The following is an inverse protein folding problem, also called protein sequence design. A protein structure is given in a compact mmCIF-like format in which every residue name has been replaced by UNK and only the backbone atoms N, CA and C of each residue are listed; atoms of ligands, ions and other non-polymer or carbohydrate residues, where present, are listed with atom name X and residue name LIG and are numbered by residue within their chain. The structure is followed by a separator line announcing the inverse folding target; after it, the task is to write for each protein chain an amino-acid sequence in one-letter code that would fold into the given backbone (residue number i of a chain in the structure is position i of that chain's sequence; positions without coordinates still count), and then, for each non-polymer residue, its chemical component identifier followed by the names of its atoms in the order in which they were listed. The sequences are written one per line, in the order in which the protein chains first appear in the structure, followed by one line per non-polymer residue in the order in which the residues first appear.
data_IF_956349146055
#
_entry.id   IF_956349146055
#
_cell.length_a   1.000
_cell.length_b   1.000
_cell.length_c   1.000
_cell.angle_alpha   90.00
_cell.angle_beta   90.00
_cell.angle_gamma   90.00
#
_symmetry.space_group_name_H-M   'P 1'
#
loop_
_entity.id
_entity.type
_entity.pdbx_description
1 polymer ?
#
# COMPACT_ATOMS: atom_id res chain seq x y z
N UNK A 1 -43.01 -3.83 44.33
CA UNK A 1 -41.23 -4.43 44.25
C UNK A 1 -41.16 -5.61 43.70
N UNK A 2 -40.25 -5.45 42.58
CA UNK A 2 -39.97 -6.57 42.00
C UNK A 2 -38.81 -6.98 42.52
N UNK A 3 -38.40 -8.43 42.66
CA UNK A 3 -37.15 -9.37 43.51
C UNK A 3 -36.06 -8.76 42.42
N UNK A 4 -35.06 -7.93 43.21
CA UNK A 4 -33.83 -8.49 42.21
C UNK A 4 -33.23 -9.61 42.63
N UNK A 5 -33.13 -10.38 41.64
CA UNK A 5 -32.47 -11.82 41.15
C UNK A 5 -30.64 -11.36 40.95
N UNK A 6 -29.63 -11.62 41.96
CA UNK A 6 -29.00 -11.55 42.37
C UNK A 6 -27.52 -11.74 41.35
N UNK A 7 -26.67 -10.40 40.51
CA UNK A 7 -25.68 -10.99 40.42
C UNK A 7 -24.75 -11.73 40.79
N UNK A 8 -24.47 -12.33 40.30
CA UNK A 8 -23.55 -13.19 40.44
C UNK A 8 -22.20 -12.66 40.41
N UNK A 9 -21.59 -12.30 41.73
CA UNK A 9 -20.26 -11.66 41.82
C UNK A 9 -19.24 -12.84 41.52
N UNK A 10 -18.83 -12.40 39.93
CA UNK A 10 -17.34 -13.50 39.97
C UNK A 10 -16.30 -12.51 40.78
N UNK A 11 -15.49 -14.08 41.75
CA UNK A 11 -14.93 -13.66 42.51
C UNK A 11 -13.70 -13.27 42.12
N UNK A 12 -12.88 -12.15 41.81
CA UNK A 12 -11.94 -11.61 41.21
C UNK A 12 -10.74 -12.85 42.05
N UNK A 13 -10.23 -13.54 41.22
CA UNK A 13 -8.87 -14.47 41.83
C UNK A 13 -8.00 -13.46 41.67
N UNK A 14 -7.32 -13.78 43.16
CA UNK A 14 -5.85 -12.88 43.56
C UNK A 14 -4.80 -13.04 42.39
N UNK A 15 -3.86 -11.99 42.62
CA UNK A 15 -2.60 -12.56 41.14
C UNK A 15 -2.00 -13.98 41.57
N UNK A 16 -1.96 -14.21 42.89
CA UNK A 16 -1.21 -15.14 43.32
C UNK A 16 -1.65 -16.44 43.11
N UNK A 17 -2.94 -16.64 43.19
CA UNK A 17 -4.02 -17.70 42.85
C UNK A 17 -3.95 -17.96 41.24
N UNK A 18 -4.43 -17.43 40.72
CA UNK A 18 -3.96 -17.26 39.35
C UNK A 18 -2.86 -17.74 38.94
N UNK A 19 -1.44 -17.30 39.70
CA UNK A 19 -0.29 -17.78 38.86
C UNK A 19 -0.24 -19.62 39.48
N UNK A 20 -0.40 -19.85 41.07
CA UNK A 20 -0.92 -21.23 41.46
C UNK A 20 -1.47 -22.15 39.87
N UNK A 21 -2.76 -21.71 39.80
CA UNK A 21 -3.46 -22.22 38.84
C UNK A 21 -2.77 -22.58 37.31
N UNK A 22 -2.38 -21.87 37.23
CA UNK A 22 -1.45 -21.60 35.63
C UNK A 22 -0.36 -22.42 35.82
N UNK A 23 0.52 -22.78 36.77
CA UNK A 23 1.85 -23.70 36.84
C UNK A 23 1.35 -24.99 36.73
N UNK A 24 0.17 -25.39 37.35
CA UNK A 24 -0.64 -26.88 37.62
C UNK A 24 -1.16 -27.32 36.51
N UNK A 25 -1.44 -26.47 35.35
CA UNK A 25 -1.85 -26.50 33.64
C UNK A 25 -1.35 -27.22 33.28
N UNK A 26 -1.85 -28.36 32.07
CA UNK A 26 -0.97 -28.55 30.82
C UNK A 26 -0.44 -27.82 30.13
N UNK A 27 0.36 -28.46 28.96
CA UNK A 27 1.12 -27.34 28.43
C UNK A 27 0.43 -26.85 27.15
N UNK A 28 -1.04 -27.45 27.01
CA UNK A 28 -1.61 -27.30 26.00
C UNK A 28 -2.70 -25.84 26.49
N UNK A 29 -3.25 -26.04 28.05
CA UNK A 29 -3.86 -25.15 28.36
C UNK A 29 -3.08 -23.89 28.96
N UNK A 30 -1.30 -24.20 28.87
CA UNK A 30 -0.47 -23.03 29.19
C UNK A 30 -0.27 -22.27 28.13
N UNK A 31 -0.81 -22.90 26.88
CA UNK A 31 0.06 -22.32 25.66
C UNK A 31 -1.74 -21.81 25.45
N UNK A 32 -2.74 -22.20 25.65
CA UNK A 32 -3.94 -21.30 24.97
C UNK A 32 -3.78 -20.50 26.00
N UNK A 33 -3.40 -19.83 27.08
CA UNK A 33 -3.05 -18.86 28.22
C UNK A 33 -2.41 -17.52 27.64
N UNK A 34 -1.15 -18.18 27.42
CA UNK A 34 -0.23 -17.47 27.28
C UNK A 34 -0.36 -16.25 25.89
N UNK A 35 -1.15 -17.19 24.74
CA UNK A 35 -1.37 -16.94 23.68
C UNK A 35 -2.70 -15.78 23.75
N UNK A 36 -3.57 -16.00 24.88
CA UNK A 36 -4.28 -15.01 25.20
C UNK A 36 -4.01 -13.48 26.16
N UNK A 37 -3.33 -13.95 27.12
CA UNK A 37 -2.48 -12.94 27.65
C UNK A 37 -1.76 -11.90 26.73
N UNK A 38 -0.89 -12.52 25.37
CA UNK A 38 -0.12 -12.00 24.62
C UNK A 38 -0.66 -10.75 23.77
N UNK A 39 -2.10 -11.73 23.25
CA UNK A 39 -3.25 -10.65 22.64
C UNK A 39 -3.81 -9.65 23.68
N UNK A 40 -3.86 -9.92 24.67
CA UNK A 40 -4.57 -8.30 25.84
C UNK A 40 -3.26 -7.89 26.33
N UNK A 41 -2.24 -7.80 26.01
CA UNK A 41 -0.87 -7.61 27.00
C UNK A 41 -1.52 -5.89 26.73
N UNK A 42 -0.62 -6.12 28.33
CA UNK A 42 -0.76 -4.56 29.10
C UNK A 42 0.33 -4.25 30.34
N UNK A 43 0.84 -2.69 30.17
CA UNK A 43 1.46 -2.32 30.94
C UNK A 43 1.75 -3.03 32.65
N UNK A 44 0.12 -3.50 32.89
CA UNK A 44 -0.22 -4.38 34.20
C UNK A 44 -0.81 -5.39 33.74
N UNK A 45 0.46 -6.21 33.33
CA UNK A 45 -0.08 -7.51 33.97
C UNK A 45 -0.30 -8.53 35.25
N UNK A 46 -1.02 -8.83 35.40
CA UNK A 46 -1.33 -9.43 36.64
C UNK A 46 -0.32 -10.79 37.03
N UNK A 47 0.22 -11.30 35.85
CA UNK A 47 1.43 -12.55 35.92
C UNK A 47 2.88 -12.03 35.97
N UNK A 48 3.22 -11.96 37.03
CA UNK A 48 4.73 -11.44 37.48
C UNK A 48 5.88 -12.42 36.78
N UNK A 49 6.87 -11.84 36.52
CA UNK A 49 8.17 -12.36 36.03
C UNK A 49 8.40 -14.06 37.02
N UNK A 50 7.82 -14.14 37.93
CA UNK A 50 8.38 -15.35 38.74
C UNK A 50 7.78 -16.20 38.01
N UNK A 51 6.67 -16.18 37.79
CA UNK A 51 5.50 -17.38 36.84
C UNK A 51 6.03 -17.72 35.30
N UNK A 52 6.74 -16.86 34.77
CA UNK A 52 6.97 -17.26 33.42
C UNK A 52 8.44 -18.19 33.83
N UNK A 53 9.32 -17.21 34.78
CA UNK A 53 10.23 -18.26 35.19
C UNK A 53 9.85 -19.78 35.50
N UNK A 54 8.79 -19.65 36.34
CA UNK A 54 8.50 -21.05 36.88
C UNK A 54 7.67 -22.05 35.49
N UNK A 55 6.77 -21.08 34.71
CA UNK A 55 6.79 -22.08 33.68
C UNK A 55 8.16 -22.42 32.80
N UNK A 56 8.79 -21.51 32.80
CA UNK A 56 10.24 -21.99 32.09
C UNK A 56 10.96 -23.38 32.73
N UNK A 57 10.93 -23.23 33.80
CA UNK A 57 11.63 -24.24 34.79
C UNK A 57 10.67 -25.83 34.58
N UNK A 58 9.80 -25.82 34.09
CA UNK A 58 9.18 -27.10 33.63
C UNK A 58 9.89 -28.15 32.61
N UNK A 59 10.35 -26.91 31.31
CA UNK A 59 11.22 -27.80 30.34
C UNK A 59 10.60 -28.22 29.69
N UNK A 60 9.51 -27.78 29.27
CA UNK A 60 8.30 -28.67 28.76
C UNK A 60 8.54 -28.52 27.33
N UNK A 61 8.62 -28.65 25.94
CA UNK A 61 9.11 -28.00 24.85
C UNK A 61 7.90 -27.65 24.65
N UNK A 62 6.58 -27.65 24.78
CA UNK A 62 5.66 -26.63 24.25
C UNK A 62 5.37 -25.61 24.73
N UNK A 63 5.27 -25.83 26.26
CA UNK A 63 5.83 -24.65 26.72
C UNK A 63 6.51 -23.58 26.81
N UNK A 64 8.32 -24.17 26.55
CA UNK A 64 9.31 -23.12 25.87
C UNK A 64 8.84 -22.36 24.68
N UNK A 65 8.23 -23.34 23.52
CA UNK A 65 7.68 -22.44 22.19
C UNK A 65 6.77 -21.47 22.88
N UNK A 66 6.10 -22.05 23.41
CA UNK A 66 4.78 -20.87 23.51
C UNK A 66 5.07 -19.72 24.25
N UNK A 67 6.36 -19.53 25.18
CA UNK A 67 6.94 -18.43 26.12
C UNK A 67 7.90 -17.76 25.23
N UNK A 68 8.27 -18.62 24.10
CA UNK A 68 9.28 -17.52 23.37
C UNK A 68 8.41 -16.83 22.29
N UNK A 69 7.08 -17.79 21.95
CA UNK A 69 6.38 -16.47 21.21
C UNK A 69 5.54 -15.86 22.13
N UNK A 70 5.04 -16.03 23.23
CA UNK A 70 4.32 -14.66 23.89
C UNK A 70 4.67 -14.69 25.05
N UNK A 71 5.83 -14.81 25.67
CA UNK A 71 6.15 -13.94 27.12
C UNK A 71 6.53 -12.60 26.63
N UNK A 72 6.05 -11.95 27.96
CA UNK A 72 5.97 -10.70 28.00
C UNK A 72 7.31 -10.11 28.76
N UNK A 73 8.11 -10.76 29.49
CA UNK A 73 9.21 -10.36 30.29
C UNK A 73 10.35 -10.76 28.99
N UNK A 74 11.57 -9.34 29.64
CA UNK A 74 12.55 -9.76 29.11
C UNK A 74 13.56 -10.27 29.32
N UNK A 75 13.98 -11.06 30.38
CA UNK A 75 14.77 -11.97 31.32
C UNK A 75 14.25 -13.70 30.63
N UNK A 76 12.83 -13.76 30.57
CA UNK A 76 12.66 -14.68 30.11
C UNK A 76 12.60 -15.24 28.24
N UNK A 77 12.48 -14.25 27.96
CA UNK A 77 12.94 -13.53 26.32
C UNK A 77 14.28 -14.10 26.30
N UNK A 78 15.16 -13.35 26.79
CA UNK A 78 16.77 -13.75 26.85
C UNK A 78 17.15 -15.16 26.98
N UNK A 79 16.43 -15.28 28.41
CA UNK A 79 17.09 -16.85 28.57
C UNK A 79 16.73 -18.07 27.46
N UNK A 80 15.23 -18.16 26.90
CA UNK A 80 14.89 -18.57 25.46
C UNK A 80 15.72 -18.46 24.38
N UNK A 81 16.02 -17.07 23.87
CA UNK A 81 16.63 -16.80 22.98
C UNK A 81 18.89 -17.40 22.93
N UNK A 82 19.47 -17.49 24.22
CA UNK A 82 20.50 -17.92 24.73
C UNK A 82 20.20 -19.82 24.55
N UNK A 83 19.02 -19.93 25.02
CA UNK A 83 18.95 -21.59 25.37
C UNK A 83 18.92 -22.00 23.22
N UNK A 84 18.56 -21.08 22.57
CA UNK A 84 17.60 -21.23 21.57
C UNK A 84 18.77 -21.23 20.40
N UNK A 85 20.88 -21.20 20.72
CA UNK A 85 21.57 -20.94 20.00
C UNK A 85 21.50 -22.33 19.03
N UNK A 86 21.50 -23.14 19.58
CA UNK A 86 21.03 -24.28 18.60
C UNK A 86 19.59 -25.27 18.60
N UNK A 87 18.77 -24.17 18.73
CA UNK A 87 17.24 -24.40 18.35
C UNK A 87 16.68 -23.40 17.74
N UNK A 88 16.90 -23.38 16.34
CA UNK A 88 16.33 -22.49 15.40
C UNK A 88 14.84 -22.47 15.80
N UNK A 89 14.12 -22.95 15.50
CA UNK A 89 12.64 -22.60 16.23
C UNK A 89 12.19 -21.79 17.18
N UNK A 90 13.11 -22.53 18.60
CA UNK A 90 12.76 -21.71 19.19
C UNK A 90 13.48 -19.97 19.72
N UNK A 91 14.23 -19.95 18.47
CA UNK A 91 14.98 -18.35 18.82
C UNK A 91 13.98 -17.56 17.76
N UNK A 92 13.47 -18.61 16.26
CA UNK A 92 12.81 -17.61 15.46
C UNK A 92 11.51 -17.03 16.57
N UNK A 93 10.88 -18.02 17.06
CA UNK A 93 9.81 -17.60 18.16
C UNK A 93 10.13 -16.38 18.73
N UNK A 94 11.19 -16.25 19.67
CA UNK A 94 11.47 -15.28 20.09
C UNK A 94 11.55 -13.67 19.39
N UNK A 95 12.62 -14.11 18.20
CA UNK A 95 12.59 -13.29 17.31
C UNK A 95 11.14 -12.59 16.72
N UNK A 96 10.13 -13.40 16.58
CA UNK A 96 9.40 -13.08 16.22
C UNK A 96 7.97 -12.35 17.09
N UNK A 97 8.36 -12.54 18.54
CA UNK A 97 7.51 -12.27 19.66
C UNK A 97 7.11 -10.42 19.26
N UNK A 98 5.68 -10.09 19.32
CA UNK A 98 5.61 -9.05 19.24
C UNK A 98 4.58 -8.41 20.51
N UNK A 99 4.89 -9.34 21.21
CA UNK A 99 4.25 -9.25 22.81
C UNK A 99 4.69 -8.41 23.77
N UNK A 100 6.26 -8.77 23.35
CA UNK A 100 7.46 -8.68 24.49
C UNK A 100 7.52 -6.82 23.99
N UNK A 101 7.26 -6.46 23.01
CA UNK A 101 7.98 -5.12 22.62
C UNK A 101 6.35 -4.23 23.10
N UNK A 102 5.28 -4.95 23.84
CA UNK A 102 3.90 -4.29 24.49
C UNK A 102 3.67 -3.72 25.48
N UNK A 103 4.56 -4.67 26.40
CA UNK A 103 4.93 -5.17 28.15
C UNK A 103 6.08 -4.07 28.53
N UNK A 104 6.59 -3.57 27.74
CA UNK A 104 7.91 -2.62 28.64
C UNK A 104 7.87 -1.37 27.92
N UNK A 105 7.96 -0.64 29.37
CA UNK A 105 8.39 0.72 29.29
C UNK A 105 9.12 1.14 29.18
N UNK A 106 10.67 0.65 29.29
CA UNK A 106 11.69 1.10 28.43
C UNK A 106 12.57 0.16 28.24
N UNK A 107 12.16 -0.97 27.80
CA UNK A 107 12.65 -2.35 27.14
C UNK A 107 12.28 -1.99 25.25
N UNK A 108 13.21 -1.62 24.46
CA UNK A 108 12.92 -1.44 23.08
C UNK A 108 13.77 -2.92 22.47
N UNK A 109 12.55 -3.52 21.58
CA UNK A 109 12.90 -4.58 20.84
C UNK A 109 13.38 -4.01 19.58
N UNK A 110 14.78 -4.71 19.07
CA UNK A 110 15.39 -6.25 20.21
C UNK A 110 16.28 -6.20 20.84
N UNK A 111 16.84 -4.66 21.29
CA UNK A 111 17.84 -4.67 22.35
C UNK A 111 17.53 -5.39 23.84
N UNK A 112 15.73 -5.28 24.06
CA UNK A 112 15.34 -6.09 24.93
C UNK A 112 16.09 -7.82 25.27
N UNK A 113 16.41 -8.40 24.28
CA UNK A 113 17.11 -9.51 24.01
C UNK A 113 18.72 -9.70 24.54
N UNK A 114 19.16 -8.24 24.81
CA UNK A 114 20.71 -8.31 24.74
C UNK A 114 20.97 -7.67 25.91
N UNK A 115 22.81 -7.67 26.44
CA UNK A 115 22.82 -7.07 27.80
C UNK A 115 23.11 -5.34 27.31
N UNK A 116 23.37 -5.08 26.24
CA UNK A 116 23.76 -4.09 25.53
C UNK A 116 23.38 -3.72 24.24
N UNK A 117 23.93 -2.41 24.16
CA UNK A 117 23.89 -2.75 21.95
C UNK A 117 25.00 -3.16 21.67
N UNK A 118 26.31 -3.18 22.51
CA UNK A 118 27.58 -3.99 21.80
C UNK A 118 27.24 -5.57 21.34
N UNK A 119 26.31 -5.96 22.37
CA UNK A 119 26.27 -8.05 22.45
C UNK A 119 24.72 -7.60 21.00
N UNK A 120 24.21 -6.73 20.84
CA UNK A 120 23.11 -6.60 19.66
C UNK A 120 24.09 -6.30 18.26
N UNK A 121 25.00 -5.38 18.68
CA UNK A 121 25.73 -5.33 17.24
C UNK A 121 26.73 -6.82 16.60
N UNK A 122 27.60 -7.34 17.84
CA UNK A 122 28.00 -8.58 17.76
C UNK A 122 27.52 -9.88 17.02
N UNK A 123 25.88 -9.64 17.56
CA UNK A 123 24.82 -10.86 17.32
C UNK A 123 24.58 -10.55 15.56
N UNK A 124 24.16 -9.34 15.25
CA UNK A 124 23.98 -8.69 13.93
C UNK A 124 25.47 -8.86 13.10
N UNK A 125 26.71 -9.03 13.58
CA UNK A 125 27.48 -9.49 12.84
C UNK A 125 27.38 -10.80 12.24
N UNK A 126 26.81 -12.04 13.37
CA UNK A 126 26.88 -13.28 13.11
C UNK A 126 25.79 -13.63 12.37
N UNK A 127 24.46 -13.08 12.14
CA UNK A 127 23.14 -13.33 11.95
C UNK A 127 22.86 -14.32 10.91
N UNK A 128 22.31 -15.14 11.18
CA UNK A 128 22.28 -15.94 9.91
C UNK A 128 20.86 -15.55 8.98
N UNK A 129 21.07 -15.84 7.73
CA UNK A 129 19.69 -15.21 6.99
C UNK A 129 18.40 -15.35 7.43
N UNK A 130 17.93 -16.52 8.12
CA UNK A 130 16.96 -16.89 8.89
C UNK A 130 16.14 -16.33 9.70
N UNK A 131 17.31 -16.05 10.70
CA UNK A 131 17.50 -15.16 11.62
C UNK A 131 16.94 -13.43 11.38
N UNK A 132 18.40 -13.15 10.66
CA UNK A 132 18.00 -11.96 9.91
C UNK A 132 16.09 -11.25 9.51
N UNK A 133 15.76 -12.04 8.71
CA UNK A 133 14.35 -12.07 7.92
C UNK A 133 13.46 -11.79 8.75
N UNK A 134 12.98 -13.32 10.22
CA UNK A 134 12.08 -13.21 10.91
C UNK A 134 12.66 -11.94 11.83
N UNK A 135 13.69 -11.48 12.43
CA UNK A 135 14.00 -10.31 13.07
C UNK A 135 13.41 -9.09 12.09
N UNK A 136 13.58 -8.90 10.86
CA UNK A 136 13.35 -7.48 10.16
C UNK A 136 12.31 -7.59 9.85
N UNK A 137 11.15 -8.93 9.92
CA UNK A 137 9.88 -8.60 9.31
C UNK A 137 9.04 -8.83 10.79
N UNK A 138 9.77 -8.78 11.79
CA UNK A 138 8.86 -8.47 13.14
C UNK A 138 8.33 -7.12 13.29
N UNK A 139 7.33 -6.44 13.14
CA UNK A 139 6.49 -5.09 13.55
C UNK A 139 6.64 -4.88 14.59
N UNK A 140 6.89 -5.30 15.58
CA UNK A 140 7.54 -4.80 17.08
C UNK A 140 8.89 -4.21 16.82
N UNK A 141 9.63 -4.39 16.22
CA UNK A 141 11.15 -3.52 16.20
C UNK A 141 10.76 -2.16 16.70
N UNK A 142 11.80 -1.73 17.47
CA UNK A 142 11.37 -0.28 18.09
C UNK A 142 11.45 0.96 16.67
N UNK A 143 11.21 1.64 16.86
CA UNK A 143 11.35 3.00 15.96
C UNK A 143 12.36 3.57 15.83
N UNK A 144 13.27 3.64 16.85
CA UNK A 144 15.28 4.45 17.03
C UNK A 144 15.98 2.68 16.61
N UNK A 145 15.87 1.74 16.75
CA UNK A 145 16.24 0.89 16.27
C UNK A 145 16.09 0.76 14.32
N UNK A 146 15.17 0.93 14.03
CA UNK A 146 14.87 0.65 12.66
C UNK A 146 15.15 2.52 12.22
N UNK A 147 15.07 3.77 12.75
CA UNK A 147 15.47 4.74 12.38
C UNK A 147 17.53 4.89 12.18
N UNK A 148 17.78 4.62 13.29
CA UNK A 148 19.53 4.14 13.26
C UNK A 148 19.71 2.96 11.87
N UNK A 149 19.10 1.94 11.86
CA UNK A 149 19.33 0.46 10.12
C UNK A 149 19.21 1.65 9.48
N UNK A 150 17.93 2.28 9.06
CA UNK A 150 17.58 2.66 7.82
C UNK A 150 18.48 3.97 7.45
N UNK A 151 19.21 4.52 8.58
CA UNK A 151 19.89 5.79 8.38
C UNK A 151 21.43 5.30 8.00
N UNK A 152 21.97 4.30 7.68
CA UNK A 152 23.06 3.58 7.90
C UNK A 152 24.17 3.85 9.08
N UNK A 153 23.28 3.86 10.16
CA UNK A 153 24.21 3.39 11.06
C UNK A 153 25.02 2.68 11.44
N UNK A 154 25.06 2.19 12.79
CA UNK A 154 26.61 0.92 13.08
C UNK A 154 25.45 -0.32 12.93
N UNK A 155 24.51 -0.36 13.14
CA UNK A 155 23.41 -1.66 12.96
C UNK A 155 23.33 -2.20 11.57
N UNK A 156 23.59 -1.05 10.61
CA UNK A 156 23.52 -1.97 9.08
C UNK A 156 24.86 -2.19 8.59
N UNK A 157 26.00 -1.29 9.41
CA UNK A 157 26.80 -1.23 9.23
C UNK A 157 27.73 -3.01 9.84
N UNK A 158 27.16 -3.48 10.88
CA UNK A 158 27.44 -4.75 11.64
C UNK A 158 26.68 -5.55 10.87
N UNK A 159 25.68 -5.72 9.26
CA UNK A 159 25.32 -7.05 8.98
C UNK A 159 26.17 -6.45 7.40
N UNK A 160 26.51 -7.63 6.94
CA UNK A 160 27.10 -8.06 5.55
C UNK A 160 26.51 -7.12 4.55
N UNK A 161 27.03 -6.78 3.65
CA UNK A 161 26.65 -5.55 2.44
C UNK A 161 26.26 -6.61 1.81
N UNK A 162 25.56 -7.91 1.07
CA UNK A 162 25.29 -8.65 0.60
C UNK A 162 23.77 -8.42 1.05
N UNK A 163 23.64 -8.91 2.53
CA UNK A 163 22.83 -9.69 3.64
C UNK A 163 21.68 -8.28 3.85
N UNK A 164 22.48 -7.01 4.07
CA UNK A 164 21.81 -6.08 4.46
C UNK A 164 20.69 -5.37 2.90
N UNK A 165 20.85 -5.96 1.51
CA UNK A 165 19.60 -5.69 0.85
C UNK A 165 18.70 -7.01 0.80
N UNK A 166 18.87 -7.66 1.54
CA UNK A 166 17.77 -8.77 1.85
C UNK A 166 17.32 -8.33 3.24
N UNK A 167 17.44 -7.76 4.02
CA UNK A 167 16.97 -6.55 5.67
C UNK A 167 16.06 -6.16 4.31
N UNK A 168 16.39 -5.13 3.20
CA UNK A 168 15.43 -4.09 2.37
C UNK A 168 14.49 -5.25 2.45
N UNK A 169 14.45 -6.45 1.95
CA UNK A 169 13.09 -6.91 1.43
C UNK A 169 12.03 -7.44 2.43
N UNK A 170 12.94 -7.76 3.73
CA UNK A 170 12.15 -8.47 4.91
C UNK A 170 11.65 -7.03 5.94
N UNK A 171 12.27 -5.80 5.68
CA UNK A 171 11.45 -4.44 5.73
C UNK A 171 10.16 -4.15 5.39
N UNK A 172 10.10 -4.32 3.66
CA UNK A 172 9.44 -3.96 2.54
C UNK A 172 7.96 -4.94 3.04
N UNK A 173 8.02 -5.93 3.60
CA UNK A 173 6.76 -6.76 4.25
C UNK A 173 6.49 -6.45 5.84
N UNK A 174 7.11 -5.65 6.46
CA UNK A 174 7.11 -4.97 7.68
C UNK A 174 5.94 -4.55 8.38
N UNK A 175 4.99 -4.55 8.50
CA UNK A 175 3.27 -4.09 8.69
C UNK A 175 3.67 -3.08 9.58
N UNK A 176 4.52 -2.71 10.40
CA UNK A 176 5.06 -1.12 10.99
C UNK A 176 5.55 0.10 9.92
N UNK A 177 6.27 -0.90 8.92
CA UNK A 177 6.32 0.39 7.97
C UNK A 177 5.40 0.50 6.76
N UNK A 178 4.15 -0.29 6.87
CA UNK A 178 3.17 -0.40 5.61
C UNK A 178 2.15 0.71 5.81
N UNK A 179 2.01 1.04 7.66
CA UNK A 179 0.83 2.35 7.48
C UNK A 179 1.29 3.32 8.54
N UNK A 180 1.30 4.57 8.17
CA UNK A 180 1.59 5.52 9.48
C UNK A 180 0.20 5.03 10.03
N UNK A 181 0.27 5.27 11.79
CA UNK A 181 -0.25 5.12 12.40
C UNK A 181 -1.32 6.69 12.57
N UNK A 182 -2.35 6.56 12.80
CA UNK A 182 -3.24 7.73 12.93
C UNK A 182 -3.03 8.73 13.45
N UNK A 183 -3.15 10.21 12.97
CA UNK A 183 -3.13 11.11 14.26
C UNK A 183 -3.95 10.96 15.38
N UNK A 184 -5.08 10.33 15.72
CA UNK A 184 -5.50 9.97 16.67
C UNK A 184 -5.12 9.09 17.72
N UNK A 185 -3.94 8.18 17.25
CA UNK A 185 -2.93 7.52 18.12
C UNK A 185 -1.91 8.17 19.12
N UNK A 186 -1.59 9.82 18.75
CA UNK A 186 -0.60 10.15 19.15
C UNK A 186 -0.82 11.74 19.77
N UNK A 187 -1.26 11.42 21.36
CA UNK A 187 -1.86 12.30 21.55
C UNK A 187 -1.06 13.89 22.16
N UNK A 188 0.14 13.75 21.94
CA UNK A 188 1.47 14.61 22.45
C UNK A 188 2.01 15.25 21.37
N UNK A 189 1.92 14.68 19.67
CA UNK A 189 3.28 15.40 18.62
C UNK A 189 4.42 14.68 18.82
N UNK A 190 4.96 14.62 20.26
CA UNK A 190 5.87 13.73 19.90
C UNK A 190 6.37 12.35 19.85
N UNK A 191 5.48 11.75 20.31
CA UNK A 191 4.85 10.25 19.67
C UNK A 191 4.80 10.25 18.10
N UNK A 192 4.04 10.85 17.73
CA UNK A 192 4.11 11.32 16.17
C UNK A 192 5.31 11.94 15.31
N UNK A 193 6.12 12.57 15.96
CA UNK A 193 7.46 12.93 15.27
C UNK A 193 8.32 11.34 15.16
N UNK A 194 8.45 11.15 16.60
CA UNK A 194 9.21 9.60 16.51
C UNK A 194 8.86 8.52 16.01
N UNK A 195 7.51 8.45 15.62
CA UNK A 195 6.81 7.43 14.57
C UNK A 195 6.97 7.77 13.32
N UNK A 196 7.38 8.50 12.97
CA UNK A 196 7.79 9.27 11.42
C UNK A 196 8.94 8.95 11.04
N UNK A 197 10.03 9.03 11.84
CA UNK A 197 11.41 8.76 11.80
C UNK A 197 11.65 7.87 11.17
N UNK A 198 11.36 6.43 11.19
CA UNK A 198 12.21 5.23 10.47
C UNK A 198 11.28 5.39 8.74
N UNK A 199 10.06 5.79 8.67
CA UNK A 199 9.98 6.19 7.14
C UNK A 199 10.53 7.67 6.04
N UNK A 200 11.26 8.32 7.21
CA UNK A 200 11.86 9.49 6.26
C UNK A 200 13.18 8.86 6.39
N UNK A 201 14.25 7.72 7.40
CA UNK A 201 15.20 7.38 7.21
C UNK A 201 15.38 6.20 5.61
N UNK A 202 14.20 5.62 5.71
CA UNK A 202 13.72 4.63 4.62
C UNK A 202 13.89 5.56 3.12
N UNK A 203 13.07 6.54 3.40
CA UNK A 203 13.14 7.68 2.03
C UNK A 203 14.40 7.79 1.77
N UNK A 204 15.31 8.30 2.85
CA UNK A 204 16.50 8.95 2.26
C UNK A 204 17.90 8.07 2.06
N UNK A 205 17.58 6.59 2.16
CA UNK A 205 17.76 5.66 1.33
C UNK A 205 18.30 5.74 -0.01
N UNK A 206 17.75 6.51 -1.00
CA UNK A 206 17.78 6.81 -2.21
C UNK A 206 18.65 7.45 -2.17
N UNK A 207 19.16 8.58 -1.63
CA UNK A 207 20.20 9.93 -1.51
C UNK A 207 21.78 8.72 -0.70
N UNK A 208 21.54 7.72 -0.28
CA UNK A 208 22.95 7.07 0.44
C UNK A 208 23.26 6.07 -0.28
N UNK A 209 22.58 5.05 -1.13
CA UNK A 209 22.40 3.69 -1.49
C UNK A 209 23.39 3.78 -2.85
N UNK A 210 24.35 3.33 -3.44
CA UNK A 210 24.96 3.54 -4.56
C UNK A 210 23.90 2.45 -5.60
N UNK A 211 23.63 3.24 -6.68
CA UNK A 211 22.81 2.32 -7.61
C UNK A 211 23.68 1.83 -8.26
N UNK A 212 22.31 0.22 -8.07
CA UNK A 212 22.75 -0.78 -9.28
C UNK A 212 21.62 -1.49 -8.67
N UNK A 213 21.56 -2.82 -10.00
CA UNK A 213 20.79 -2.75 -10.40
C UNK A 213 19.78 -4.24 -9.01
N UNK A 214 20.74 -4.91 -8.72
CA UNK A 214 20.13 -5.54 -7.22
C UNK A 214 19.76 -4.78 -5.96
N UNK A 215 20.74 -3.73 -5.71
CA UNK A 215 20.18 -2.50 -4.76
C UNK A 215 19.09 -2.18 -5.41
N UNK A 216 18.37 -1.38 -6.71
CA UNK A 216 17.63 -0.56 -7.03
C UNK A 216 16.02 -1.84 -7.07
N UNK A 217 16.29 -3.30 -7.05
CA UNK A 217 15.11 -4.01 -7.35
C UNK A 217 14.61 -4.43 -5.36
N UNK A 218 15.79 -4.37 -4.30
CA UNK A 218 15.65 -4.34 -2.74
C UNK A 218 14.56 -2.95 -2.07
N UNK A 219 15.71 -2.02 -3.05
CA UNK A 219 15.06 -0.44 -2.24
C UNK A 219 13.97 -0.35 -3.60
N UNK A 220 13.19 -0.47 -4.05
CA UNK A 220 12.05 -0.19 -4.87
C UNK A 220 11.12 -1.06 -4.25
N UNK A 221 11.23 -2.51 -3.78
CA UNK A 221 10.72 -3.20 -3.37
C UNK A 221 9.81 -2.57 -1.86
N UNK A 222 11.01 -1.93 -0.98
CA UNK A 222 10.71 -1.39 -0.06
C UNK A 222 10.29 -0.33 0.11
N UNK A 223 10.24 0.76 -0.81
CA UNK A 223 9.63 1.98 -1.20
C UNK A 223 7.95 1.90 -1.88
N UNK A 224 7.84 0.83 -2.81
CA UNK A 224 6.44 1.14 -3.16
C UNK A 224 5.21 0.27 -2.11
N UNK A 225 5.71 0.01 -0.97
CA UNK A 225 4.78 -0.21 0.02
C UNK A 225 5.05 0.56 1.28
N UNK A 226 5.76 1.68 1.24
CA UNK A 226 6.28 2.59 2.22
C UNK A 226 4.91 3.86 2.03
N UNK A 227 4.90 4.42 2.86
CA UNK A 227 3.49 5.51 2.89
C UNK A 227 4.04 6.67 2.31
N UNK A 228 3.65 7.15 1.47
CA UNK A 228 3.96 8.64 1.10
C UNK A 228 4.09 9.82 1.59
N UNK A 229 4.13 10.02 3.17
CA UNK A 229 4.26 10.72 3.90
C UNK A 229 5.44 10.85 4.38
N UNK A 230 6.16 11.99 4.10
CA UNK A 230 7.95 12.18 4.62
C UNK A 230 7.84 13.75 4.80
N UNK A 231 8.55 14.11 5.93
CA UNK A 231 8.41 15.78 6.61
C UNK A 231 9.90 16.14 5.57
N UNK A 232 11.09 15.11 4.79
CA UNK A 232 12.20 15.73 4.79
C UNK A 232 12.38 14.96 3.13
N UNK A 233 12.11 15.91 1.87
CA UNK A 233 11.99 15.24 0.73
C UNK A 233 13.56 16.42 -0.05
N UNK A 234 13.93 17.19 0.80
CA UNK A 234 14.82 18.06 0.09
C UNK A 234 15.90 17.48 -1.13
N UNK A 235 16.77 16.58 -0.52
CA UNK A 235 17.86 16.01 -1.52
C UNK A 235 17.51 14.95 -2.57
N UNK A 236 16.09 14.02 -2.13
CA UNK A 236 15.42 12.80 -2.87
C UNK A 236 15.19 13.30 -4.36
N UNK A 237 14.72 14.98 -4.73
CA UNK A 237 14.81 15.23 -6.40
C UNK A 237 15.96 15.55 -6.92
N UNK A 238 17.27 15.75 -6.14
CA UNK A 238 18.52 16.00 -6.30
C UNK A 238 19.00 14.46 -6.98
N UNK A 239 18.62 12.92 -5.81
CA UNK A 239 19.27 12.04 -5.86
C UNK A 239 18.64 11.04 -7.23
N UNK A 240 17.59 11.63 -7.71
CA UNK A 240 16.97 11.20 -8.67
C UNK A 240 17.69 10.53 -10.02
N UNK A 241 18.25 11.38 -10.60
CA UNK A 241 19.78 11.76 -11.42
C UNK A 241 20.04 10.52 -11.33
N UNK A 242 21.28 10.09 -10.60
CA UNK A 242 21.46 8.85 -10.12
C UNK A 242 21.16 7.29 -10.35
N UNK A 243 19.78 7.29 -10.11
CA UNK A 243 18.67 6.11 -10.26
C UNK A 243 18.31 6.00 -11.69
N UNK A 244 18.97 6.42 -12.61
CA UNK A 244 18.97 6.00 -14.26
C UNK A 244 19.62 4.76 -14.65
N UNK A 245 18.97 4.36 -15.31
CA UNK A 245 19.76 3.08 -16.25
C UNK A 245 20.81 3.58 -17.13
N UNK A 246 22.44 2.57 -17.09
CA UNK A 246 23.39 3.32 -17.35
C UNK A 246 23.88 2.31 -18.72
N UNK A 247 24.34 2.62 -19.74
CA UNK A 247 24.48 1.29 -20.68
C UNK A 247 23.38 0.79 -21.52
N UNK A 248 23.83 0.10 -22.71
CA UNK A 248 22.77 0.08 -23.92
C UNK A 248 21.52 -1.27 -23.18
N UNK A 249 22.74 -1.90 -22.71
CA UNK A 249 21.66 -3.53 -22.52
C UNK A 249 20.53 -2.92 -21.39
N UNK A 250 20.93 -2.03 -20.15
CA UNK A 250 19.77 -1.43 -19.06
C UNK A 250 18.82 -0.16 -19.76
N UNK A 251 19.28 0.03 -21.31
CA UNK A 251 18.23 1.36 -21.58
C UNK A 251 17.58 -0.04 -22.31
N UNK A 252 17.87 -1.01 -22.85
CA UNK A 252 17.17 -1.62 -23.69
C UNK A 252 16.22 -2.54 -22.71
N UNK A 253 16.78 -3.12 -21.58
CA UNK A 253 15.31 -3.70 -20.39
C UNK A 253 14.43 -2.65 -20.24
N UNK A 254 14.64 -1.35 -20.01
CA UNK A 254 13.91 -0.21 -19.65
C UNK A 254 12.94 -0.24 -20.72
N UNK A 255 13.08 -0.09 -22.08
CA UNK A 255 12.48 0.23 -23.23
C UNK A 255 11.74 -1.34 -23.34
N UNK A 256 12.07 -1.84 -23.35
CA UNK A 256 11.49 -3.60 -23.42
C UNK A 256 10.45 -3.92 -22.21
N UNK A 257 10.54 -3.32 -20.83
CA UNK A 257 9.44 -3.85 -20.06
C UNK A 257 9.12 -2.75 -20.20
N UNK A 258 8.64 -1.15 -20.60
CA UNK A 258 7.81 -0.11 -20.66
C UNK A 258 6.75 -0.88 -21.91
N UNK A 259 7.32 -1.34 -22.73
CA UNK A 259 6.66 -1.89 -23.96
C UNK A 259 5.54 -3.05 -23.46
N UNK A 260 5.82 -3.96 -22.33
CA UNK A 260 5.35 -4.99 -22.11
C UNK A 260 4.27 -4.07 -20.77
N UNK A 261 4.29 -2.96 -20.84
CA UNK A 261 3.28 -2.25 -19.41
C UNK A 261 3.98 -2.63 -18.25
N UNK A 262 5.46 -3.09 -18.18
CA UNK A 262 6.03 -2.89 -16.64
C UNK A 262 7.26 -1.56 -16.41
N UNK A 263 7.54 -1.09 -15.32
CA UNK A 263 8.88 -0.58 -15.35
C UNK A 263 10.42 -1.42 -14.84
N UNK A 264 10.90 -0.96 -14.89
CA UNK A 264 12.58 -1.58 -14.78
C UNK A 264 12.88 -1.39 -13.11
N UNK A 265 13.55 -2.58 -12.31
CA UNK A 265 13.50 -2.04 -11.29
C UNK A 265 14.38 -0.45 -10.75
N UNK A 266 15.36 0.10 -11.91
CA UNK A 266 15.62 1.44 -11.61
C UNK A 266 14.64 2.62 -11.96
N UNK A 267 13.60 2.39 -12.74
CA UNK A 267 11.99 3.09 -13.15
C UNK A 267 11.44 3.04 -11.66
N UNK A 268 11.48 1.98 -11.06
CA UNK A 268 10.60 1.43 -9.63
C UNK A 268 11.03 2.49 -8.67
N UNK A 269 12.12 3.10 -8.37
CA UNK A 269 12.45 3.41 -7.40
C UNK A 269 12.57 4.77 -7.84
N UNK A 270 12.46 5.43 -8.95
CA UNK A 270 12.44 6.73 -9.47
C UNK A 270 10.84 7.23 -9.50
N UNK A 271 10.02 6.26 -9.92
CA UNK A 271 8.30 5.77 -9.26
C UNK A 271 8.05 6.40 -8.34
N UNK A 272 8.30 5.67 -7.01
CA UNK A 272 8.26 5.64 -5.66
C UNK A 272 8.55 7.10 -5.67
N UNK A 273 9.43 7.74 -5.50
CA UNK A 273 10.11 8.91 -4.93
C UNK A 273 9.40 9.81 -6.08
N UNK A 274 9.16 10.12 -7.50
CA UNK A 274 8.07 10.86 -7.89
C UNK A 274 6.61 10.93 -6.93
N UNK A 275 6.31 9.15 -6.86
CA UNK A 275 4.45 9.58 -5.70
C UNK A 275 5.10 10.52 -4.89
N UNK A 276 6.42 10.11 -3.74
CA UNK A 276 6.39 9.97 -2.36
C UNK A 276 6.13 12.54 -3.02
N UNK A 277 6.88 12.86 -3.96
CA UNK A 277 7.35 14.27 -4.15
C UNK A 277 5.85 15.18 -4.48
N UNK A 278 5.05 14.30 -5.76
CA UNK A 278 3.74 14.40 -5.96
C UNK A 278 2.60 14.65 -4.64
N UNK A 279 2.93 13.55 -4.36
CA UNK A 279 1.81 13.39 -3.19
C UNK A 279 1.70 14.69 -2.05
N UNK A 280 3.31 15.64 -1.95
CA UNK A 280 2.65 16.29 -0.87
C UNK A 280 2.15 17.91 -1.06
N UNK A 281 0.89 18.17 -0.21
CA UNK A 281 -0.40 19.06 -0.28
C UNK A 281 0.56 20.23 -0.91
N UNK A 282 1.91 20.57 -0.94
CA UNK A 282 2.58 21.98 -1.73
C UNK A 282 3.12 21.71 -2.76
N UNK A 283 3.00 20.32 -3.39
CA UNK A 283 3.79 19.58 -4.80
C UNK A 283 3.04 20.69 -5.90
N UNK A 284 3.54 20.50 -6.69
CA UNK A 284 3.40 20.82 -8.23
C UNK A 284 2.96 19.80 -9.08
N UNK A 285 2.66 18.59 -9.05
CA UNK A 285 2.51 17.27 -9.74
C UNK A 285 2.41 17.44 -11.46
N UNK A 286 2.60 18.52 -11.62
CA UNK A 286 2.25 18.91 -13.60
C UNK A 286 4.04 18.43 -13.76
N UNK A 287 5.12 19.23 -12.83
CA UNK A 287 6.32 19.24 -13.03
C UNK A 287 6.68 17.48 -13.19
N UNK A 288 6.63 16.67 -13.37
CA UNK A 288 6.48 15.05 -12.84
C UNK A 288 5.34 14.70 -14.37
N UNK A 289 3.92 15.14 -14.19
CA UNK A 289 3.38 14.73 -15.20
C UNK A 289 3.60 15.18 -17.14
N UNK A 290 4.43 16.30 -16.53
CA UNK A 290 5.12 16.59 -18.02
C UNK A 290 6.78 16.52 -18.12
N UNK A 291 6.89 15.06 -17.26
CA UNK A 291 8.19 14.74 -17.48
C UNK A 291 8.80 14.00 -18.72
N UNK A 292 9.89 13.89 -19.15
CA UNK A 292 9.89 13.09 -20.54
C UNK A 292 10.76 11.48 -19.57
N UNK A 293 10.25 11.81 -18.27
CA UNK A 293 10.48 10.24 -17.58
C UNK A 293 9.40 9.46 -17.35
N UNK A 294 9.21 8.68 -17.87
CA UNK A 294 7.88 7.67 -17.92
C UNK A 294 7.59 6.94 -16.39
N UNK A 295 8.85 7.02 -15.74
CA UNK A 295 8.64 6.69 -13.92
C UNK A 295 8.11 7.55 -13.10
N UNK A 296 8.76 8.63 -13.15
CA UNK A 296 8.25 10.24 -13.00
C UNK A 296 6.97 10.54 -13.28
N UNK A 297 5.99 10.47 -14.09
CA UNK A 297 4.89 10.73 -14.67
C UNK A 297 4.12 9.37 -14.27
N UNK A 298 4.52 8.30 -14.13
CA UNK A 298 3.72 7.04 -12.99
C UNK A 298 3.26 7.24 -11.81
N UNK A 299 4.75 7.76 -11.40
CA UNK A 299 4.76 8.31 -9.50
C UNK A 299 3.78 9.48 -9.33
N UNK A 300 3.67 10.15 -9.80
CA UNK A 300 2.27 11.58 -10.51
C UNK A 300 1.29 10.93 -10.62
N UNK A 301 1.28 10.20 -11.74
CA UNK A 301 -0.11 9.45 -11.88
C UNK A 301 -1.03 8.67 -10.40
N UNK A 302 0.20 8.21 -9.50
CA UNK A 302 -0.54 7.01 -8.39
C UNK A 302 -1.03 8.46 -7.00
N UNK A 303 0.32 9.48 -7.24
CA UNK A 303 0.13 10.48 -5.92
C UNK A 303 -0.85 11.86 -6.16
N UNK A 304 -0.79 12.45 -7.68
CA UNK A 304 -1.75 13.93 -7.67
C UNK A 304 -3.01 13.87 -6.68
N UNK A 305 -3.01 14.61 -6.44
CA UNK A 305 -4.46 14.81 -5.54
C UNK A 305 -5.32 15.49 -6.55
N UNK A 306 -5.26 16.04 -7.84
CA UNK A 306 -6.31 16.26 -8.68
C UNK A 306 -5.76 15.95 -9.91
N UNK A 307 -6.50 15.39 -11.09
CA UNK A 307 -5.85 14.83 -12.01
C UNK A 307 -7.73 15.03 -12.83
N UNK A 308 -7.77 15.74 -13.73
CA UNK A 308 -8.74 16.63 -14.70
C UNK A 308 -8.83 14.99 -15.84
N UNK A 309 -9.95 15.43 -16.46
CA UNK A 309 -10.26 14.02 -17.74
C UNK A 309 -9.21 14.53 -18.58
N UNK A 310 -8.93 15.70 -19.42
CA UNK A 310 -7.43 15.99 -19.72
C UNK A 310 -6.50 15.34 -19.70
N UNK A 311 -5.89 15.27 -18.81
CA UNK A 311 -4.72 14.47 -17.79
C UNK A 311 -4.84 13.23 -18.21
N UNK A 312 -5.58 12.46 -17.66
CA UNK A 312 -6.46 11.29 -17.38
C UNK A 312 -6.12 10.94 -18.81
N UNK A 313 -6.45 11.44 -19.95
CA UNK A 313 -6.66 10.74 -21.60
C UNK A 313 -5.12 10.96 -22.04
N UNK A 314 -4.88 12.58 -21.70
CA UNK A 314 -3.45 12.21 -21.89
C UNK A 314 -2.31 11.43 -21.68
N UNK A 315 -2.41 11.18 -20.29
CA UNK A 315 -1.86 10.26 -19.70
C UNK A 315 -2.03 8.60 -20.07
N UNK A 316 -3.21 8.72 -20.53
CA UNK A 316 -3.29 7.31 -21.29
C UNK A 316 -2.66 6.87 -22.57
N UNK A 317 -3.10 8.37 -23.12
CA UNK A 317 -2.35 8.43 -24.66
C UNK A 317 -1.28 8.46 -25.01
N UNK A 318 -0.31 9.09 -24.20
CA UNK A 318 1.44 8.69 -23.70
C UNK A 318 1.88 7.50 -23.47
N UNK A 319 1.22 6.84 -22.18
CA UNK A 319 2.05 5.98 -21.83
C UNK A 319 0.85 4.31 -21.64
N UNK A 320 -0.01 4.60 -22.35
CA UNK A 320 -0.84 3.22 -22.49
C UNK A 320 -1.13 2.57 -20.99
N UNK A 321 -1.38 1.71 -21.18
CA UNK A 321 -1.53 0.46 -20.39
C UNK A 321 -0.52 0.68 -18.69
N UNK A 322 0.94 1.47 -18.57
CA UNK A 322 1.42 1.92 -17.26
C UNK A 322 0.85 3.15 -17.14
N UNK A 323 -0.06 3.95 -18.02
CA UNK A 323 -0.51 5.14 -16.95
C UNK A 323 -2.14 4.09 -16.54
N UNK A 324 -2.72 3.75 -16.68
CA UNK A 324 -3.70 2.77 -16.44
C UNK A 324 -3.72 1.86 -15.21
N UNK A 325 -2.28 1.05 -14.93
CA UNK A 325 -2.29 0.54 -13.76
C UNK A 325 -1.76 1.91 -12.65
N UNK A 326 -0.98 2.64 -12.84
CA UNK A 326 -0.87 3.62 -12.10
C UNK A 326 -2.00 4.61 -11.02
N UNK A 327 -2.82 5.06 -12.31
CA UNK A 327 -3.77 5.54 -12.13
C UNK A 327 -5.00 5.12 -11.23
N UNK A 328 -5.13 3.39 -11.76
CA UNK A 328 -5.85 2.68 -10.55
C UNK A 328 -5.20 2.52 -9.29
N UNK A 329 -4.45 3.24 -9.24
CA UNK A 329 -3.37 3.39 -7.56
C UNK A 329 -3.75 4.68 -6.70
N UNK A 330 -4.27 5.50 -7.59
CA UNK A 330 -4.31 6.74 -7.13
C UNK A 330 -5.48 6.68 -6.48
N UNK A 331 -5.51 7.10 -4.81
CA UNK A 331 -6.45 6.84 -3.57
C UNK A 331 -7.61 7.77 -4.26
N UNK A 332 -6.92 9.21 -4.80
CA UNK A 332 -7.98 10.45 -4.19
C UNK A 332 -8.73 9.76 -5.72
N UNK A 333 -9.14 9.55 -6.72
CA UNK A 333 -9.71 9.08 -7.57
C UNK A 333 -10.65 8.01 -7.10
N UNK A 334 -10.49 7.20 -6.31
CA UNK A 334 -11.45 6.50 -5.53
C UNK A 334 -12.31 7.43 -4.82
N UNK A 335 -12.32 8.20 -4.16
CA UNK A 335 -12.94 8.89 -3.06
C UNK A 335 -13.90 9.78 -3.82
N UNK A 336 -14.65 10.16 -4.87
CA UNK A 336 -15.90 10.50 -5.75
C UNK A 336 -16.44 9.83 -6.92
N UNK A 337 -17.90 10.03 -6.97
CA UNK A 337 -18.27 8.80 -7.82
C UNK A 337 -17.81 9.40 -9.27
N UNK A 338 -17.97 10.69 -9.61
CA UNK A 338 -17.37 11.48 -11.13
C UNK A 338 -15.83 11.09 -11.01
N UNK A 339 -15.14 11.13 -10.34
CA UNK A 339 -13.80 10.56 -10.17
C UNK A 339 -13.84 8.64 -10.78
N UNK A 340 -14.74 8.34 -10.13
CA UNK A 340 -14.35 6.82 -10.28
C UNK A 340 -14.89 6.57 -11.45
N UNK A 341 -16.36 7.10 -12.29
CA UNK A 341 -16.68 7.00 -13.48
C UNK A 341 -15.29 7.28 -14.31
N UNK A 342 -14.57 8.31 -14.26
CA UNK A 342 -13.70 9.18 -14.97
C UNK A 342 -12.52 7.33 -15.37
N UNK A 343 -12.42 7.10 -14.18
CA UNK A 343 -11.33 5.92 -13.80
C UNK A 343 -11.53 4.68 -14.39
N UNK A 344 -12.70 4.90 -14.44
CA UNK A 344 -13.45 3.38 -15.02
C UNK A 344 -13.15 3.57 -16.72
N UNK A 345 -14.02 4.66 -17.22
CA UNK A 345 -13.92 4.62 -18.72
C UNK A 345 -12.79 5.01 -19.03
N UNK A 346 -11.43 5.53 -18.50
CA UNK A 346 -10.08 5.46 -18.85
C UNK A 346 -9.68 4.29 -18.65
N UNK A 347 -9.98 2.82 -17.57
CA UNK A 347 -9.49 1.77 -17.83
C UNK A 347 -10.38 1.12 -19.28
N UNK A 348 -11.69 1.25 -19.00
CA UNK A 348 -12.72 0.39 -20.14
C UNK A 348 -11.91 0.89 -21.82
N UNK A 349 -11.96 2.78 -21.95
CA UNK A 349 -11.36 2.88 -23.21
C UNK A 349 -10.28 2.37 -23.54
N UNK A 350 -10.07 1.46 -24.60
CA UNK A 350 -8.93 1.23 -25.49
C UNK A 350 -7.59 0.36 -24.55
N UNK A 351 -8.44 -0.34 -23.56
CA UNK A 351 -7.05 -1.45 -22.80
C UNK A 351 -7.61 -2.95 -23.81
N UNK A 352 -6.91 -3.43 -24.80
CA UNK A 352 -6.73 -4.46 -25.31
C UNK A 352 -6.66 -5.92 -23.99
N UNK A 353 -5.91 -5.23 -23.16
CA UNK A 353 -5.36 -6.49 -22.22
C UNK A 353 -6.15 -6.39 -21.11
N UNK A 354 -6.51 -7.68 -20.47
CA UNK A 354 -7.04 -8.07 -19.29
C UNK A 354 -6.65 -7.63 -17.90
N UNK A 355 -5.58 -7.18 -18.36
CA UNK A 355 -4.89 -6.49 -16.80
C UNK A 355 -5.12 -5.67 -16.25
N UNK A 356 -5.17 -4.00 -16.79
CA UNK A 356 -5.90 -2.73 -15.89
C UNK A 356 -7.34 -3.28 -15.38
N UNK A 357 -7.77 -4.12 -16.12
CA UNK A 357 -9.28 -4.62 -15.54
C UNK A 357 -9.42 -5.15 -14.43
N UNK A 358 -8.87 -6.24 -14.26
CA UNK A 358 -8.52 -6.97 -13.49
C UNK A 358 -7.52 -6.54 -11.90
N UNK A 359 -7.00 -5.25 -12.06
CA UNK A 359 -6.73 -4.60 -11.34
C UNK A 359 -7.19 -3.52 -10.70
N UNK A 360 -8.28 -3.07 -11.55
CA UNK A 360 -9.44 -1.80 -11.13
C UNK A 360 -10.72 -2.70 -10.41
N UNK A 361 -11.00 -3.75 -10.95
CA UNK A 361 -11.85 -4.86 -10.11
C UNK A 361 -10.79 -4.97 -8.56
N UNK A 362 -9.43 -5.55 -8.80
CA UNK A 362 -9.27 -6.13 -7.64
C UNK A 362 -8.91 -4.83 -6.14
N UNK A 363 -8.90 -3.59 -6.78
CA UNK A 363 -8.69 -2.18 -6.36
C UNK A 363 -10.04 -1.89 -5.76
N UNK A 364 -11.27 -1.56 -6.70
CA UNK A 364 -12.88 -1.43 -6.06
C UNK A 364 -13.11 -2.31 -4.98
N UNK A 365 -12.85 -3.63 -4.91
CA UNK A 365 -13.15 -4.36 -3.89
C UNK A 365 -12.62 -4.59 -2.41
N UNK A 366 -11.46 -4.10 -2.84
CA UNK A 366 -10.79 -3.15 -1.55
C UNK A 366 -11.07 -2.14 -0.89
N UNK A 367 -11.10 -0.88 -1.47
CA UNK A 367 -12.09 0.45 -1.39
C UNK A 367 -13.50 0.18 -0.78
N UNK A 368 -13.78 -0.65 -1.23
CA UNK A 368 -15.53 -1.02 -0.95
C UNK A 368 -15.42 -1.62 0.84
N UNK A 369 -14.00 -2.62 0.56
CA UNK A 369 -14.45 -2.92 2.14
C UNK A 369 -13.56 -1.77 2.79
N UNK A 370 -12.55 -1.00 2.82
CA UNK A 370 -12.37 -0.57 3.66
C UNK A 370 -12.96 1.41 3.38
N UNK A 371 -13.59 1.65 2.67
CA UNK A 371 -14.49 3.03 2.63
C UNK A 371 -15.54 2.88 2.23
N UNK A 372 -16.35 2.16 2.95
CA UNK A 372 -17.72 1.56 2.52
C UNK A 372 -18.68 2.85 2.10
N UNK A 373 -18.31 4.31 2.83
CA UNK A 373 -19.10 5.54 2.74
C UNK A 373 -18.91 5.88 1.49
N UNK A 374 -17.23 5.93 0.51
CA UNK A 374 -17.06 6.53 -0.87
C UNK A 374 -17.82 5.87 -1.77
N UNK A 375 -18.87 4.95 -1.68
CA UNK A 375 -19.77 4.06 -2.41
C UNK A 375 -21.18 4.22 -2.26
N UNK A 376 -21.43 4.96 -0.85
CA UNK A 376 -23.01 4.96 -0.58
C UNK A 376 -23.39 5.34 -1.64
N UNK A 377 -24.84 4.30 -1.52
CA UNK A 377 -26.20 4.19 -2.69
C UNK A 377 -25.28 3.85 -4.08
N UNK A 378 -24.85 3.44 -4.19
CA UNK A 378 -24.19 2.41 -5.56
C UNK A 378 -24.14 1.11 -5.30
N UNK A 379 -25.06 0.54 -6.03
CA UNK A 379 -25.32 -0.75 -6.71
C UNK A 379 -23.94 -1.45 -7.33
N UNK A 380 -23.06 -2.17 -6.69
CA UNK A 380 -22.26 -3.13 -7.34
C UNK A 380 -22.86 -3.42 -8.41
N UNK A 381 -21.88 -3.22 -9.84
CA UNK A 381 -22.11 -3.64 -10.72
C UNK A 381 -20.68 -4.67 -11.78
N UNK A 382 -20.46 -5.19 -12.00
CA UNK A 382 -19.40 -5.47 -12.76
C UNK A 382 -19.13 -4.81 -13.76
N UNK A 383 -17.62 -4.03 -13.98
CA UNK A 383 -17.61 -3.14 -14.86
C UNK A 383 -18.16 -3.50 -16.27
N UNK A 384 -17.91 -4.62 -16.61
CA UNK A 384 -18.93 -4.69 -18.25
C UNK A 384 -20.61 -4.60 -17.87
N UNK A 385 -20.90 -4.56 -16.82
CA UNK A 385 -22.07 -4.23 -16.63
C UNK A 385 -22.68 -2.80 -16.38
N UNK A 386 -21.98 -2.50 -16.18
CA UNK A 386 -21.91 -0.66 -15.90
C UNK A 386 -22.37 -0.08 -17.21
N UNK A 387 -23.54 1.26 -17.45
CA UNK A 387 -24.01 1.64 -18.10
C UNK A 387 -22.60 2.57 -18.82
N UNK A 388 -21.88 2.85 -20.07
CA UNK A 388 -21.55 3.59 -20.58
C UNK A 388 -21.75 4.98 -20.31
N UNK A 389 -20.81 5.48 -19.52
CA UNK A 389 -21.06 7.29 -19.03
C UNK A 389 -21.44 8.19 -20.42
N UNK A 390 -21.98 8.97 -19.44
CA UNK A 390 -22.46 10.66 -20.73
C UNK A 390 -21.18 10.50 -21.61
N UNK A 391 -20.35 10.59 -21.57
CA UNK A 391 -19.25 11.26 -21.64
C UNK A 391 -18.61 10.12 -23.20
N UNK A 392 -18.62 9.42 -22.94
CA UNK A 392 -18.18 7.34 -23.07
C UNK A 392 -19.31 7.19 -24.62
N UNK A 393 -20.57 7.66 -24.05
CA UNK A 393 -21.85 7.88 -24.77
C UNK A 393 -21.49 9.10 -26.02
N UNK A 394 -21.44 10.18 -25.46
CA UNK A 394 -20.72 11.00 -26.73
C UNK A 394 -19.61 10.62 -28.00
N UNK A 395 -18.56 9.88 -27.44
CA UNK A 395 -17.70 9.63 -28.06
C UNK A 395 -17.86 8.46 -29.04
N UNK A 396 -18.74 7.47 -28.66
CA UNK A 396 -19.24 6.61 -29.43
C UNK A 396 -20.21 6.99 -30.27
N UNK A 397 -21.18 7.98 -30.08
CA UNK A 397 -21.61 8.66 -30.72
C UNK A 397 -20.49 9.46 -31.98
N UNK A 398 -19.48 10.41 -31.46
CA UNK A 398 -18.43 10.70 -32.51
C UNK A 398 -18.08 9.92 -33.17
N UNK A 399 -17.77 8.64 -32.84
CA UNK A 399 -17.16 7.75 -33.92
C UNK A 399 -17.90 6.97 -34.32
N UNK A 400 -19.17 6.44 -34.49
CA UNK A 400 -20.05 6.08 -35.12
C UNK A 400 -20.63 7.50 -35.89
N UNK A 401 -21.01 8.48 -36.05
CA UNK A 401 -21.61 9.59 -36.90
C UNK A 401 -19.80 9.62 -37.50
N UNK A 402 -18.86 9.57 -36.99
CA UNK A 402 -17.35 9.85 -37.61
C UNK A 402 -17.47 8.94 -38.84
N UNK A 403 -18.04 7.74 -38.94
CA UNK A 403 -17.96 6.70 -40.18
C UNK A 403 -18.46 7.15 -41.13
N UNK A 404 -17.82 7.02 -42.61
CA UNK A 404 -18.12 7.08 -44.06
C UNK A 404 -19.31 6.69 -44.61
N UNK A 405 -19.90 5.77 -43.97
CA UNK A 405 -21.45 4.84 -44.21
C UNK A 405 -22.32 4.93 -43.42
N UNK A 406 -22.01 5.91 -42.41
CA UNK A 406 -23.35 6.46 -41.39
C UNK A 406 -23.69 7.86 -42.51
N UNK A 407 -21.96 8.79 -42.58
CA UNK A 407 -22.46 10.32 -43.07
C UNK A 407 -22.60 9.67 -44.41
N UNK A 408 -23.03 8.89 -44.91
CA UNK A 408 -23.78 8.72 -46.36
C UNK A 408 -24.82 8.36 -46.18
N UNK A 409 -25.46 7.59 -45.39
CA UNK A 409 -26.65 7.36 -45.18
C UNK A 409 -27.39 9.50 -44.54
N UNK A 410 -26.75 9.79 -43.55
CA UNK A 410 -27.05 11.24 -43.29
C UNK A 410 -27.50 11.96 -44.73
N UNK A 411 -26.64 11.89 -45.23
CA UNK A 411 -26.73 12.92 -46.83
C UNK A 411 -27.68 12.45 -47.81
N UNK A 412 -27.97 10.56 -47.77
CA UNK A 412 -29.32 10.29 -48.15
C UNK A 412 -30.69 10.49 -47.64
N UNK A 413 -30.82 10.79 -46.26
CA UNK A 413 -31.66 10.82 -45.71
C UNK A 413 -32.17 12.68 -45.64
N UNK A 414 -31.34 13.18 -45.94
CA UNK A 414 -31.30 14.66 -46.19
C UNK A 414 -31.92 14.81 -47.81
N UNK A 415 -31.11 14.43 -48.57
CA UNK A 415 -31.76 14.24 -49.93
C UNK A 415 -32.97 14.09 -50.28
N UNK A 416 -33.84 12.73 -49.55
CA UNK A 416 -34.64 12.62 -49.52
C UNK A 416 -35.77 13.88 -49.13
N UNK A 417 -35.67 14.34 -47.65
CA UNK A 417 -36.00 15.51 -47.25
C UNK A 417 -36.04 16.70 -48.07
N UNK A 418 -34.76 17.35 -48.41
CA UNK A 418 -35.07 18.05 -49.48
C UNK A 418 -35.77 17.60 -51.00
N UNK A 419 -36.66 16.50 -51.05
CA UNK A 419 -37.18 16.25 -52.17
C UNK A 419 -38.56 16.25 -51.94
N UNK A 420 -38.21 15.94 -50.93
CA UNK A 420 -39.92 16.02 -50.50
C UNK A 420 -40.33 17.34 -50.33
N UNK A 421 -39.83 18.23 -49.64
CA UNK A 421 -40.28 19.70 -49.44
C UNK A 421 -40.32 20.27 -51.04
N UNK A 422 -39.79 19.84 -51.78
CA UNK A 422 -39.51 20.40 -53.14
C UNK A 422 -40.54 19.91 -54.27
N UNK A 423 -41.42 18.97 -53.69
CA UNK A 423 -42.37 18.34 -54.01
C UNK A 423 -43.42 18.90 -53.73
N UNK A 424 -43.41 19.52 -52.12
CA UNK A 424 -44.50 20.30 -51.53
C UNK A 424 -45.12 22.06 -51.92
N UNK A 425 -43.70 22.19 -52.58
CA UNK A 425 -43.12 23.68 -53.21
C UNK A 425 -44.24 23.48 -54.38
N UNK A 426 -43.66 22.26 -54.83
CA UNK A 426 -44.47 22.47 -56.61
C UNK A 426 -45.77 22.23 -56.59
N UNK A 427 -46.71 20.89 -55.90
CA UNK A 427 -47.63 20.96 -55.34
C UNK A 427 -48.84 22.66 -55.04
N UNK A 428 -47.80 23.21 -54.07
CA UNK A 428 -48.34 24.42 -53.62
C UNK A 428 -48.60 25.89 -54.70
N UNK A 429 -47.07 25.59 -55.96
CA UNK A 429 -46.96 26.44 -56.99
C UNK A 429 -48.10 25.98 -58.00
N UNK A 430 -48.62 24.82 -58.30
CA UNK A 430 -50.14 23.84 -58.74
C UNK A 430 -51.27 24.83 -58.25
N UNK A 431 -51.00 24.58 -57.06
CA UNK A 431 -52.34 25.15 -56.68
C UNK A 431 -52.47 26.45 -56.84
N UNK A 432 -51.26 27.33 -56.51
CA UNK A 432 -51.44 29.08 -56.92
C UNK A 432 -51.81 28.66 -58.10
N UNK A 433 -51.57 28.16 -59.40
CA UNK A 433 -51.74 28.44 -60.81
C UNK A 433 -53.53 28.07 -61.20
N UNK A 434 -53.58 26.92 -60.29
CA UNK A 434 -55.12 26.29 -60.36
C UNK A 434 -55.83 27.38 -60.40
N UNK A 435 -55.36 28.42 -58.86
CA UNK A 435 -56.58 29.40 -58.21
C UNK A 435 -56.42 30.71 -59.15
N UNK A 436 -55.52 30.94 -59.79
CA UNK A 436 -55.20 31.90 -60.93
C UNK A 436 -56.13 32.05 -62.11
N UNK A 437 -56.05 30.46 -62.43
CA UNK A 437 -56.94 30.02 -63.55
C UNK A 437 -58.48 30.40 -62.94
N UNK A 438 -58.83 29.83 -62.18
CA UNK A 438 -59.93 30.04 -61.81
C UNK A 438 -60.94 31.34 -61.82
N UNK A 439 -60.04 32.41 -60.94
CA UNK A 439 -59.94 33.80 -61.51
C UNK A 439 -60.32 34.24 -62.20
N UNK A 440 -59.70 33.89 -63.34
CA UNK A 440 -59.94 34.44 -64.53
C UNK A 440 -61.11 34.03 -65.61
N UNK A 441 -61.64 32.94 -65.29
CA UNK A 441 -62.83 32.67 -65.74
C UNK A 441 -64.27 32.88 -65.27
#
# INVERSE_FOLDING_TARGET
MPISTGAGGAMQRTPKAEEAILLARSAEEVRDYLRQRAAGASLFDPIGQDAEAALLARRERLIDLSLAEYCLHRETARELFERGSDDWPLRALVLSNQALAKSQILGRFPLCLFEDEDALLSYLETISPDDQWVLFSNPALDESFLEGFLSMDQTWEAIDSEQRLWVLDALAGNAKLQKIRSTQDHEDGWGWYMAGKPFEAAWLLIEKLEPGTETARHLAKLLRDLPADSYKTDGIAEALVRWRAIGEDALADETNRNAEGRLSDFQEVRQAAARLLAGRHDAKPRLFIDSDDVALRCGAYEAASKLDEETLEAAVKLDGDLARLHLIRNEGLWRSEKSRDLLLDVVLRGSEGDEPRWEYRRRERHYRKEYPTWFEGEEYLEPDERPISESSIADVVASVTGDPAIKGIQRRLDAVEDRQRSVVWLAALCLIMLAVLVWRT
#
